data_IF_628235858705
#
_entry.id   IF_628235858705
#
_cell.length_a   1.000
_cell.length_b   1.000
_cell.length_c   1.000
_cell.angle_alpha   90.00
_cell.angle_beta   90.00
_cell.angle_gamma   90.00
#
_symmetry.space_group_name_H-M   'P 1'
#
loop_
_entity.id
_entity.type
_entity.pdbx_description
1 polymer ?
#
# COMPACT_ATOMS: atom_id res chain seq x y z
N UNK A 1 -10.35 -1.23 25.32
CA UNK A 1 -9.53 0.19 25.44
C UNK A 1 -10.14 0.32 24.23
N UNK A 2 -11.03 1.48 23.70
CA UNK A 2 -11.37 1.87 22.61
C UNK A 2 -10.68 3.26 22.19
N UNK A 3 -9.71 2.74 21.19
CA UNK A 3 -8.68 4.29 20.94
C UNK A 3 -9.43 4.33 19.28
N UNK A 4 -9.60 5.92 19.53
CA UNK A 4 -11.12 6.71 19.09
C UNK A 4 -11.12 6.85 17.40
N UNK A 5 -11.82 7.26 16.88
CA UNK A 5 -11.98 7.44 15.49
C UNK A 5 -10.95 9.05 14.63
N UNK A 6 -11.24 9.88 15.88
CA UNK A 6 -10.01 10.59 16.23
C UNK A 6 -8.73 11.07 15.54
N UNK A 7 -7.84 9.97 16.26
CA UNK A 7 -6.57 9.55 15.58
C UNK A 7 -6.43 9.33 14.24
N UNK A 8 -7.23 8.18 13.90
CA UNK A 8 -7.12 8.23 12.57
C UNK A 8 -7.56 9.53 11.64
N UNK A 9 -8.23 10.67 11.75
CA UNK A 9 -8.29 11.95 11.45
C UNK A 9 -7.08 12.35 11.58
N UNK A 10 -6.33 12.85 12.13
CA UNK A 10 -4.52 13.35 12.63
C UNK A 10 -3.68 12.88 11.61
N UNK A 11 -3.69 11.41 11.56
CA UNK A 11 -3.18 10.67 10.65
C UNK A 11 -3.37 11.01 9.33
N UNK A 12 -4.62 11.45 8.82
CA UNK A 12 -4.63 11.42 7.52
C UNK A 12 -4.38 12.82 7.64
N UNK A 13 -4.21 13.89 8.12
CA UNK A 13 -3.87 15.44 8.06
C UNK A 13 -2.64 15.63 7.55
N UNK A 14 -1.92 14.63 8.50
CA UNK A 14 -0.29 15.01 8.11
C UNK A 14 0.12 14.11 6.54
N UNK A 15 -0.74 12.86 6.46
CA UNK A 15 -0.55 11.91 4.95
C UNK A 15 -1.22 13.17 4.11
N UNK A 16 -2.36 13.76 4.11
CA UNK A 16 -2.67 14.82 3.21
C UNK A 16 -1.60 16.09 3.07
N UNK A 17 -0.99 16.82 4.04
CA UNK A 17 -0.57 17.50 4.04
C UNK A 17 0.89 16.82 3.09
N UNK A 18 1.62 15.92 3.63
CA UNK A 18 2.57 15.61 2.71
C UNK A 18 1.80 15.16 0.83
N UNK A 19 1.16 14.83 1.35
CA UNK A 19 0.09 14.59 -0.11
C UNK A 19 -0.28 15.86 -1.34
N UNK A 20 -0.62 16.86 -0.49
CA UNK A 20 -1.72 17.75 -0.63
C UNK A 20 -0.09 18.88 -1.19
N UNK A 21 1.49 18.89 -0.99
CA UNK A 21 2.04 19.68 -1.50
C UNK A 21 2.72 18.66 -2.43
N UNK A 22 2.47 17.27 -2.63
CA UNK A 22 2.92 16.69 -3.53
C UNK A 22 1.46 16.70 -4.59
N UNK A 23 0.85 17.80 -5.13
CA UNK A 23 -0.60 17.14 -5.57
C UNK A 23 -0.11 16.50 -6.73
N UNK A 24 -0.80 15.18 -6.78
CA UNK A 24 -0.72 14.42 -7.54
C UNK A 24 -2.03 13.94 -8.36
N UNK A 25 -2.28 14.73 -9.21
CA UNK A 25 -3.57 15.03 -9.79
C UNK A 25 -4.50 13.98 -10.77
N UNK A 26 -3.77 12.34 -10.02
CA UNK A 26 -3.83 11.37 -10.91
C UNK A 26 -4.15 10.02 -9.80
N UNK A 27 -4.62 10.31 -8.65
CA UNK A 27 -5.43 9.76 -7.61
C UNK A 27 -6.90 9.23 -8.28
N UNK A 28 -7.51 7.84 -8.62
CA UNK A 28 -8.74 8.06 -8.69
C UNK A 28 -9.66 8.29 -7.54
N UNK A 29 -10.81 8.79 -8.23
CA UNK A 29 -11.57 9.12 -6.99
C UNK A 29 -12.43 7.77 -6.37
N UNK A 30 -12.10 6.68 -7.12
CA UNK A 30 -12.32 4.92 -6.79
C UNK A 30 -12.26 5.29 -5.35
N UNK A 31 -10.98 5.40 -5.10
CA UNK A 31 -10.51 4.97 -3.28
C UNK A 31 -11.23 5.15 -2.33
N UNK A 32 -12.48 6.24 -2.54
CA UNK A 32 -13.19 6.37 -1.56
C UNK A 32 -12.80 6.71 -0.07
N UNK A 33 -11.27 7.59 -0.12
CA UNK A 33 -10.83 7.88 1.24
C UNK A 33 -10.23 6.46 2.12
N UNK A 34 -10.05 5.44 0.90
CA UNK A 34 -9.38 4.24 1.63
C UNK A 34 -7.60 4.60 1.27
N UNK A 35 -7.20 5.69 2.28
CA UNK A 35 -5.65 5.91 1.82
C UNK A 35 -4.24 5.25 1.72
N UNK A 36 -4.95 3.93 2.39
CA UNK A 36 -3.50 2.49 2.50
C UNK A 36 -3.74 2.05 1.05
N UNK A 37 -4.75 2.20 0.94
CA UNK A 37 -4.79 1.47 -0.95
C UNK A 37 -4.31 2.66 -1.65
N UNK A 38 -4.50 4.03 -1.51
CA UNK A 38 -4.43 4.95 -2.25
C UNK A 38 -2.47 4.93 -2.20
N UNK A 39 -2.12 4.86 -0.79
CA UNK A 39 -0.42 4.66 -0.93
C UNK A 39 0.30 3.77 -1.44
N UNK A 40 -0.67 2.68 -1.65
CA UNK A 40 -0.16 1.44 -2.67
C UNK A 40 -0.10 1.22 -4.22
N UNK A 41 -1.40 2.23 -4.51
CA UNK A 41 -1.53 2.40 -5.43
C UNK A 41 -0.28 3.90 -6.40
N UNK A 42 0.06 5.29 -5.07
CA UNK A 42 1.14 5.72 -5.48
C UNK A 42 2.49 4.65 -5.51
N UNK A 43 3.03 3.71 -4.77
CA UNK A 43 4.17 2.75 -5.09
C UNK A 43 4.24 2.10 -6.62
N UNK A 44 3.31 1.51 -7.07
CA UNK A 44 3.02 1.17 -8.41
C UNK A 44 3.38 2.28 -9.48
N UNK A 45 2.60 3.64 -8.95
CA UNK A 45 3.34 4.83 -10.15
C UNK A 45 4.19 4.81 -10.32
N UNK A 46 5.33 4.95 -9.21
CA UNK A 46 6.37 5.23 -8.87
C UNK A 46 7.23 3.99 -9.14
N UNK A 47 7.27 2.92 -9.13
CA UNK A 47 7.89 1.36 -9.13
C UNK A 47 7.73 1.19 -11.31
N UNK A 48 6.47 1.05 -11.43
CA UNK A 48 5.95 0.30 -12.69
C UNK A 48 5.25 1.47 -13.58
N UNK A 49 5.90 2.62 -13.90
CA UNK A 49 5.10 3.80 -14.17
C UNK A 49 4.78 3.57 -15.95
N UNK A 50 5.48 2.61 -17.00
CA UNK A 50 5.04 2.03 -17.74
C UNK A 50 3.68 1.30 -18.24
N UNK A 51 3.56 0.31 -16.87
CA UNK A 51 2.55 -0.80 -16.71
C UNK A 51 1.36 -0.19 -16.39
N UNK A 52 0.82 0.84 -15.67
CA UNK A 52 -0.29 1.52 -15.37
C UNK A 52 -0.59 2.01 -16.41
N UNK A 53 -0.31 2.45 -17.89
CA UNK A 53 -0.67 2.82 -19.13
C UNK A 53 -1.71 1.70 -19.86
N UNK A 54 -1.70 0.22 -19.25
CA UNK A 54 -2.13 -0.50 -19.93
C UNK A 54 -3.50 -0.73 -19.16
N UNK A 55 -4.07 0.15 -18.22
CA UNK A 55 -5.07 0.22 -17.27
C UNK A 55 -5.36 0.46 -16.20
N UNK A 56 -6.08 1.38 -15.62
CA UNK A 56 -6.06 1.93 -14.18
C UNK A 56 -6.65 1.02 -13.32
N UNK A 57 -7.88 0.71 -13.98
CA UNK A 57 -8.78 -0.38 -12.82
C UNK A 57 -8.10 -1.47 -12.12
N UNK A 58 -7.06 -2.25 -12.94
CA UNK A 58 -6.50 -3.12 -12.38
C UNK A 58 -5.79 -2.91 -11.35
N UNK A 59 -4.64 -1.60 -11.79
CA UNK A 59 -3.89 -1.32 -10.45
C UNK A 59 -4.91 -0.40 -9.23
N UNK A 60 -6.09 -0.03 -9.54
CA UNK A 60 -7.02 0.62 -8.01
C UNK A 60 -7.29 -0.78 -7.50
N UNK A 61 -7.94 -1.88 -8.26
CA UNK A 61 -8.61 -3.24 -7.60
C UNK A 61 -6.94 -3.89 -7.09
N UNK A 62 -6.06 -3.63 -7.45
CA UNK A 62 -4.41 -4.70 -6.32
C UNK A 62 -4.81 -4.30 -5.87
N UNK A 63 -4.63 -2.30 -5.63
CA UNK A 63 -4.57 -1.72 -4.34
C UNK A 63 -4.78 -1.87 -3.45
N UNK A 64 -6.26 -2.57 -4.07
CA UNK A 64 -7.20 -2.62 -2.61
C UNK A 64 -6.93 -4.00 -2.33
N UNK A 65 -6.71 -4.79 -2.82
CA UNK A 65 -6.74 -6.63 -2.58
C UNK A 65 -5.04 -6.71 -1.66
N UNK A 66 -4.05 -5.55 -1.84
CA UNK A 66 -2.94 -5.45 -1.26
C UNK A 66 -3.35 -4.81 0.17
N UNK A 67 -3.88 -3.74 0.05
CA UNK A 67 -5.07 -3.42 1.66
C UNK A 67 -5.68 -4.22 2.69
N UNK A 68 -6.53 -4.93 1.71
CA UNK A 68 -7.17 -6.23 2.30
C UNK A 68 -6.22 -7.30 3.43
N UNK A 69 -5.03 -7.71 2.49
CA UNK A 69 -4.03 -8.86 2.84
C UNK A 69 -2.89 -8.25 3.89
N UNK A 70 -2.98 -6.94 4.33
CA UNK A 70 -2.01 -6.41 4.75
C UNK A 70 -3.05 -6.10 6.22
N UNK A 71 -4.05 -5.58 6.15
CA UNK A 71 -5.15 -5.93 7.23
C UNK A 71 -5.45 -7.45 7.70
N UNK A 72 -5.62 -8.44 7.11
CA UNK A 72 -5.52 -9.77 7.24
C UNK A 72 -3.81 -9.92 8.34
N UNK A 73 -3.01 -9.76 8.08
CA UNK A 73 -1.49 -9.87 8.62
C UNK A 73 -1.77 -9.03 9.69
N UNK A 74 -2.19 -7.77 10.00
CA UNK A 74 -2.71 -6.99 10.90
C UNK A 74 -3.19 -7.74 12.07
N UNK A 75 -4.04 -8.40 12.03
CA UNK A 75 -5.58 -9.07 12.63
C UNK A 75 -4.58 -10.18 13.23
N UNK A 76 -3.73 -11.09 12.64
CA UNK A 76 -3.62 -12.13 13.00
C UNK A 76 -2.21 -11.56 14.11
N UNK A 77 -1.90 -10.78 14.17
CA UNK A 77 -0.31 -10.80 14.52
C UNK A 77 -0.07 -9.25 15.21
N UNK A 78 -1.26 -8.71 15.75
CA UNK A 78 -1.61 -7.25 16.88
C UNK A 78 -0.47 -6.95 16.92
N UNK A 79 0.14 -7.77 17.51
CA UNK A 79 1.29 -7.23 18.96
C UNK A 79 2.77 -7.07 18.34
N UNK A 80 2.89 -7.89 17.32
CA UNK A 80 4.39 -8.46 16.60
C UNK A 80 4.30 -7.70 15.50
N UNK A 81 4.94 -6.29 15.04
CA UNK A 81 4.97 -5.99 14.12
C UNK A 81 6.07 -6.46 13.02
N UNK A 82 7.40 -7.02 13.37
CA UNK A 82 8.56 -7.80 12.54
C UNK A 82 7.78 -9.30 12.65
N UNK A 83 6.45 -9.67 13.29
CA UNK A 83 5.95 -10.66 12.39
C UNK A 83 4.91 -10.72 11.18
N UNK A 84 4.28 -9.45 11.62
CA UNK A 84 3.18 -8.89 10.69
C UNK A 84 4.07 -8.54 9.06
N UNK A 85 5.39 -7.56 9.33
CA UNK A 85 6.51 -8.00 7.93
C UNK A 85 6.72 -8.66 7.42
N UNK A 86 7.03 -9.95 8.35
CA UNK A 86 7.45 -10.96 7.49
C UNK A 86 6.31 -11.28 6.94
N UNK A 87 4.86 -11.71 7.48
CA UNK A 87 4.02 -12.11 7.04
C UNK A 87 3.37 -11.53 5.35
N UNK A 88 3.72 -10.15 5.68
CA UNK A 88 3.57 -9.13 4.47
C UNK A 88 3.60 -9.77 3.37
N UNK A 89 5.51 -9.76 3.44
CA UNK A 89 6.30 -10.51 2.37
C UNK A 89 6.12 -11.48 1.96
N UNK A 90 6.10 -12.55 3.04
CA UNK A 90 5.35 -13.61 2.40
C UNK A 90 4.02 -13.81 1.50
N UNK A 91 2.94 -13.44 2.11
CA UNK A 91 2.27 -13.41 1.50
C UNK A 91 2.26 -12.34 -0.18
N UNK A 92 2.66 -11.16 -0.22
CA UNK A 92 2.46 -10.22 -1.45
C UNK A 92 3.68 -10.46 -2.44
N UNK A 93 5.01 -11.45 -2.00
CA UNK A 93 5.88 -11.28 -2.77
C UNK A 93 5.28 -12.11 -3.95
N UNK A 94 5.15 -13.73 -3.92
CA UNK A 94 4.33 -14.27 -4.62
C UNK A 94 3.31 -13.88 -5.74
N UNK A 95 2.32 -13.08 -5.09
CA UNK A 95 1.32 -12.02 -6.06
C UNK A 95 1.98 -11.61 -7.05
N UNK A 96 2.81 -10.26 -6.62
CA UNK A 96 3.32 -9.17 -7.03
C UNK A 96 4.37 -9.49 -7.83
N UNK A 97 5.41 -10.72 -7.59
CA UNK A 97 5.63 -11.35 -8.53
C UNK A 97 5.55 -11.49 -10.16
N UNK A 98 4.00 -12.44 -10.26
CA UNK A 98 3.65 -13.15 -10.75
C UNK A 98 2.87 -11.64 -11.81
N UNK A 99 2.53 -10.75 -10.90
CA UNK A 99 2.20 -9.21 -11.95
C UNK A 99 3.02 -8.92 -12.29
N UNK A 100 4.10 -8.66 -11.60
CA UNK A 100 6.07 -7.72 -12.52
C UNK A 100 5.67 -8.75 -13.59
N UNK A 101 5.86 -9.91 -13.75
CA UNK A 101 6.38 -10.70 -14.62
C UNK A 101 5.65 -10.64 -16.12
N UNK A 102 4.36 -10.97 -15.86
CA UNK A 102 2.84 -10.47 -16.61
C UNK A 102 3.33 -9.31 -17.74
N UNK A 103 3.94 -7.99 -16.83
CA UNK A 103 4.07 -6.69 -17.55
C UNK A 103 5.12 -6.34 -18.00
N UNK A 104 6.30 -7.20 -18.06
CA UNK A 104 7.74 -7.14 -18.43
C UNK A 104 8.83 -6.99 -17.77
N UNK A 105 8.13 -6.70 -16.43
CA UNK A 105 9.52 -6.19 -14.77
C UNK A 105 9.44 -7.83 -14.38
N UNK A 106 10.03 -7.68 -13.64
CA UNK A 106 10.98 -8.71 -12.98
C UNK A 106 10.99 -8.74 -11.44
N UNK A 107 11.88 -9.64 -10.42
CA UNK A 107 11.84 -10.06 -9.28
C UNK A 107 12.56 -8.59 -8.34
N UNK A 108 12.78 -7.55 -9.14
CA UNK A 108 13.82 -6.48 -8.59
C UNK A 108 12.22 -5.66 -8.02
N UNK A 109 11.05 -5.24 -9.13
CA UNK A 109 10.21 -4.35 -9.01
C UNK A 109 9.79 -5.04 -7.78
N UNK A 110 9.29 -6.47 -7.88
CA UNK A 110 8.66 -6.59 -7.42
C UNK A 110 8.98 -6.69 -5.05
N UNK A 111 9.98 -7.15 -5.18
CA UNK A 111 10.66 -6.52 -4.12
C UNK A 111 10.76 -5.65 -3.37
N UNK A 112 10.83 -4.34 -4.33
CA UNK A 112 10.81 -3.32 -4.03
C UNK A 112 9.61 -2.93 -3.90
N UNK A 113 8.08 -3.14 -4.33
CA UNK A 113 6.88 -2.68 -4.33
C UNK A 113 6.85 -3.36 -2.62
N UNK A 114 7.33 -4.73 -2.43
CA UNK A 114 6.70 -5.47 -1.42
C UNK A 114 7.74 -4.89 -0.26
N UNK A 115 8.72 -3.89 -0.48
CA UNK A 115 9.74 -3.36 0.93
C UNK A 115 8.83 -2.19 1.29
N UNK A 116 8.42 -1.62 0.37
CA UNK A 116 7.61 0.06 0.15
C UNK A 116 6.46 -0.33 0.88
N UNK A 117 5.88 -1.57 0.41
CA UNK A 117 4.24 -1.51 1.53
C UNK A 117 4.77 -1.88 2.91
N UNK A 118 5.80 -2.82 3.01
CA UNK A 118 6.01 -2.93 4.52
C UNK A 118 6.38 -1.19 5.08
N UNK A 119 7.33 -0.38 4.43
CA UNK A 119 7.57 0.68 5.21
C UNK A 119 6.63 1.81 5.28
N UNK A 120 5.28 1.26 4.55
CA UNK A 120 4.34 2.27 4.51
C UNK A 120 3.49 1.83 6.24
N UNK A 121 3.14 0.38 6.12
CA UNK A 121 2.32 -0.33 7.77
C UNK A 121 3.66 0.22 8.33
N UNK A 122 4.88 0.27 8.67
CA UNK A 122 6.11 0.51 9.68
C UNK A 122 5.57 1.74 10.21
N UNK A 123 5.36 3.20 9.11
CA UNK A 123 5.34 4.23 9.50
C UNK A 123 3.85 4.45 9.89
N UNK A 124 2.93 4.03 9.71
CA UNK A 124 1.46 3.93 9.85
C UNK A 124 1.06 3.22 11.35
N UNK A 125 1.91 2.22 11.84
CA UNK A 125 2.26 1.61 13.50
C UNK A 125 3.39 2.43 14.43
N UNK A 126 4.29 3.08 13.70
CA UNK A 126 4.87 3.94 14.90
C UNK A 126 4.15 5.26 15.24
N UNK A 127 3.34 5.75 14.23
CA UNK A 127 2.81 6.75 14.78
C UNK A 127 1.15 7.25 15.25
N UNK A 128 1.12 5.01 15.66
CA UNK A 128 -0.42 5.21 16.70
C UNK A 128 -0.40 5.30 18.15
#
# INVERSE_FOLDING_TARGET
MFDHPIKQYLLFKEFEEQMAERKLPDIPDRFGGNYAAQAYFGVFKTVLPETLSQGEDFWVDLAFEIDQAVLRCLSEHSINLEQVEKDIRKQLLPMIFKICQANGSGMLQAKEIVERIVQIVRVGRSNG
#
